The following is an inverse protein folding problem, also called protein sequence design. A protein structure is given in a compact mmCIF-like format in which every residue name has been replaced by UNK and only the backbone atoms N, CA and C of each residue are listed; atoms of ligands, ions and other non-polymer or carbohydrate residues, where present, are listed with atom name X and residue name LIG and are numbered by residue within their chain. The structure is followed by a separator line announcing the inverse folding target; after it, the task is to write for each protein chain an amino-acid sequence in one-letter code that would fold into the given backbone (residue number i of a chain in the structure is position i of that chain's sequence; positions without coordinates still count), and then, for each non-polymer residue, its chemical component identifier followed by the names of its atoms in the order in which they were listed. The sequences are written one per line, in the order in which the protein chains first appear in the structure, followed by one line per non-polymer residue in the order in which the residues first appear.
data_IF_819757120717
#
_entry.id   IF_819757120717
#
_cell.length_a   1.000
_cell.length_b   1.000
_cell.length_c   1.000
_cell.angle_alpha   90.00
_cell.angle_beta   90.00
_cell.angle_gamma   90.00
#
_symmetry.space_group_name_H-M   'P 1'
#
loop_
_entity.id
_entity.type
_entity.pdbx_description
1 polymer ?
#
# COMPACT_ATOMS: atom_id res chain seq x y z
N UNK A 1 -33.43 49.63 49.93
CA UNK A 1 -32.68 50.31 50.88
C UNK A 1 -31.35 49.66 50.24
N UNK A 2 -30.44 51.31 49.42
CA UNK A 2 -29.64 50.31 49.30
C UNK A 2 -28.14 50.23 50.11
N UNK A 3 -27.50 49.18 50.32
CA UNK A 3 -26.76 48.89 51.30
C UNK A 3 -25.06 49.29 50.93
N UNK A 4 -24.37 50.32 51.11
CA UNK A 4 -23.13 50.80 50.80
C UNK A 4 -21.95 49.99 51.36
N UNK A 5 -21.09 50.68 49.88
CA UNK A 5 -19.88 49.41 49.60
C UNK A 5 -18.56 50.38 50.57
N UNK A 6 -18.26 49.12 51.25
CA UNK A 6 -17.23 49.62 51.92
C UNK A 6 -15.80 48.63 51.46
N UNK A 7 -14.68 49.65 50.87
CA UNK A 7 -13.97 49.03 50.03
C UNK A 7 -12.71 48.64 51.20
N UNK A 8 -11.51 47.85 51.70
CA UNK A 8 -10.76 47.36 52.29
C UNK A 8 -9.75 47.95 51.00
N UNK A 9 -8.93 49.00 51.10
CA UNK A 9 -7.89 49.50 50.52
C UNK A 9 -6.72 48.80 51.41
N UNK A 10 -5.94 47.57 50.61
CA UNK A 10 -5.12 47.14 50.83
C UNK A 10 -4.31 46.26 49.41
N UNK A 11 -3.30 47.47 48.41
CA UNK A 11 -2.52 47.34 48.03
C UNK A 11 -1.15 46.56 48.97
N UNK A 12 -1.55 45.41 48.61
CA UNK A 12 0.04 44.34 49.20
C UNK A 12 0.51 44.65 47.43
N UNK A 13 1.62 44.68 47.74
CA UNK A 13 2.88 45.23 46.02
C UNK A 13 3.16 43.47 45.92
N UNK A 14 2.16 42.74 45.02
CA UNK A 14 2.55 41.40 44.39
C UNK A 14 3.04 41.71 42.95
N UNK A 15 4.33 41.01 43.29
CA UNK A 15 5.65 41.05 42.08
C UNK A 15 4.20 40.85 40.52
N UNK A 16 4.25 41.68 39.71
CA UNK A 16 3.48 41.56 38.23
C UNK A 16 4.67 40.41 38.08
N UNK A 17 4.51 39.14 37.99
CA UNK A 17 4.32 37.80 37.06
C UNK A 17 4.11 38.13 35.74
N UNK A 18 4.51 38.71 35.38
CA UNK A 18 4.73 38.99 33.88
C UNK A 18 4.76 37.63 33.25
N UNK A 19 3.79 37.05 33.34
CA UNK A 19 3.59 35.75 31.97
C UNK A 19 4.21 36.36 30.39
N UNK A 20 5.15 37.02 30.59
CA UNK A 20 5.36 37.89 29.22
C UNK A 20 6.52 36.34 28.85
N UNK A 21 6.27 35.32 28.62
CA UNK A 21 7.05 34.71 28.17
C UNK A 21 6.79 32.98 28.31
N UNK A 22 5.68 32.53 28.30
CA UNK A 22 5.25 31.47 27.55
C UNK A 22 5.87 31.29 26.12
N UNK A 23 8.04 31.27 26.36
CA UNK A 23 8.17 30.74 24.93
C UNK A 23 8.11 29.51 24.80
N UNK A 24 6.83 29.54 23.11
CA UNK A 24 6.31 28.31 23.34
C UNK A 24 8.08 27.90 23.01
N UNK A 25 8.20 26.40 24.04
CA UNK A 25 9.15 25.25 23.81
C UNK A 25 8.56 24.96 22.25
N UNK A 26 9.03 24.81 21.78
CA UNK A 26 8.43 24.19 20.41
C UNK A 26 9.50 23.42 20.26
N UNK A 27 10.12 22.47 20.84
CA UNK A 27 11.04 21.70 21.00
C UNK A 27 11.27 21.27 19.33
N UNK A 28 11.95 21.07 18.64
CA UNK A 28 12.37 20.60 17.16
C UNK A 28 12.49 19.57 17.22
N UNK A 29 12.02 18.12 17.77
CA UNK A 29 11.93 16.91 18.03
C UNK A 29 12.40 16.44 16.84
N UNK A 30 12.26 16.54 15.66
CA UNK A 30 12.50 16.42 14.16
C UNK A 30 14.15 16.26 14.22
N UNK A 31 14.65 17.23 14.61
CA UNK A 31 16.25 17.52 14.59
C UNK A 31 16.75 16.78 15.04
N UNK A 32 16.23 16.16 16.54
CA UNK A 32 16.67 15.52 17.70
C UNK A 32 16.33 13.85 17.77
N UNK A 33 15.83 13.51 17.05
CA UNK A 33 15.42 12.41 16.72
C UNK A 33 16.52 11.53 15.64
N UNK A 34 16.72 10.37 15.91
CA UNK A 34 17.47 9.64 15.09
C UNK A 34 17.02 9.48 13.51
N UNK A 35 17.90 9.16 12.36
CA UNK A 35 17.45 9.23 11.24
C UNK A 35 16.59 7.63 11.21
N UNK A 36 15.43 7.39 10.52
CA UNK A 36 14.82 6.18 10.79
C UNK A 36 15.82 5.05 9.70
N UNK A 37 15.43 4.45 10.39
CA UNK A 37 16.33 2.40 10.09
C UNK A 37 15.93 1.87 8.61
N UNK A 38 16.99 2.03 8.42
CA UNK A 38 16.96 1.15 6.62
C UNK A 38 16.42 -0.04 6.43
N UNK A 39 15.35 -0.66 6.00
CA UNK A 39 14.76 -1.76 6.35
C UNK A 39 15.46 -2.89 5.25
N UNK A 40 15.68 -4.05 5.09
CA UNK A 40 16.42 -5.43 4.67
C UNK A 40 15.18 -5.39 3.42
N UNK A 41 15.88 -5.58 2.01
CA UNK A 41 15.11 -5.74 0.70
C UNK A 41 14.65 -7.11 1.10
N UNK A 42 12.98 -7.48 1.08
CA UNK A 42 12.54 -8.70 1.41
C UNK A 42 12.75 -9.69 -0.03
N UNK A 43 12.39 -10.80 -0.17
CA UNK A 43 12.78 -11.68 -1.27
C UNK A 43 11.25 -11.56 -2.39
N UNK A 44 10.67 -10.95 -2.18
CA UNK A 44 9.16 -10.78 -3.21
C UNK A 44 9.53 -8.90 -3.43
N UNK A 45 10.44 -7.98 -2.79
CA UNK A 45 10.66 -7.11 -3.10
C UNK A 45 11.84 -7.28 -3.16
N UNK A 46 12.54 -7.28 -4.22
CA UNK A 46 14.29 -7.10 -4.21
C UNK A 46 14.81 -5.54 -4.56
N UNK A 47 13.96 -5.13 -5.39
CA UNK A 47 14.96 -3.98 -5.89
C UNK A 47 13.92 -2.31 -5.85
N UNK A 48 14.29 -1.34 -5.73
CA UNK A 48 13.52 -0.33 -5.66
C UNK A 48 12.23 0.03 -6.97
N UNK A 49 12.71 -1.23 -8.03
CA UNK A 49 11.61 -0.61 -9.45
C UNK A 49 10.48 -1.49 -8.81
N UNK A 50 10.70 -2.91 -8.43
CA UNK A 50 9.58 -3.53 -7.77
C UNK A 50 9.14 -3.18 -7.00
N UNK A 51 9.36 -1.99 -5.86
CA UNK A 51 8.70 -1.82 -4.92
C UNK A 51 8.22 -0.53 -5.36
N UNK A 52 8.41 0.62 -6.01
CA UNK A 52 8.09 1.38 -6.48
C UNK A 52 6.75 0.94 -8.05
N UNK A 53 6.59 -0.49 -8.44
CA UNK A 53 5.90 -0.81 -9.44
C UNK A 53 4.72 -1.50 -8.76
N UNK A 54 5.04 -2.24 -7.55
CA UNK A 54 3.67 -2.77 -6.17
C UNK A 54 3.11 -1.67 -5.87
N UNK A 55 3.33 -0.88 -4.82
CA UNK A 55 2.93 0.57 -5.13
C UNK A 55 2.04 1.10 -5.37
N UNK A 56 2.02 1.39 -7.14
CA UNK A 56 1.19 1.85 -8.11
C UNK A 56 1.40 3.27 -8.10
N UNK A 57 0.20 3.89 -8.93
CA UNK A 57 -0.16 5.34 -9.09
C UNK A 57 1.18 5.80 -9.88
N UNK A 58 1.72 4.95 -10.83
CA UNK A 58 2.60 5.57 -11.76
C UNK A 58 4.37 5.79 -11.24
N UNK A 59 3.98 5.62 -10.24
CA UNK A 59 5.86 5.76 -9.35
C UNK A 59 6.82 5.10 -9.86
N UNK A 60 6.53 3.92 -10.79
CA UNK A 60 7.76 3.56 -11.47
C UNK A 60 8.08 4.05 -12.75
N UNK A 61 8.06 5.21 -13.04
CA UNK A 61 8.56 6.30 -13.45
C UNK A 61 9.25 6.77 -13.01
N UNK A 62 9.50 6.96 -11.78
CA UNK A 62 10.50 7.87 -11.06
C UNK A 62 11.60 6.71 -10.51
N UNK A 63 11.83 5.42 -10.83
CA UNK A 63 12.72 4.59 -10.18
C UNK A 63 14.02 4.52 -10.65
N UNK A 64 14.41 5.40 -11.62
CA UNK A 64 15.44 6.02 -12.55
C UNK A 64 16.14 6.70 -11.58
N UNK A 65 16.01 7.79 -10.98
CA UNK A 65 15.99 8.50 -9.76
C UNK A 65 16.71 8.44 -8.53
N UNK A 66 16.54 6.82 -8.17
CA UNK A 66 17.39 6.29 -7.02
C UNK A 66 17.99 5.45 -7.27
N UNK A 67 19.12 5.26 -7.11
CA UNK A 67 20.49 4.34 -7.42
C UNK A 67 20.37 3.98 -6.98
N UNK A 68 19.83 3.20 -5.63
CA UNK A 68 20.41 2.20 -4.69
C UNK A 68 18.90 2.25 -3.60
N UNK A 69 19.04 0.75 -3.00
CA UNK A 69 17.72 0.77 -1.97
C UNK A 69 17.82 1.99 -0.75
N UNK A 70 18.92 2.01 -0.16
CA UNK A 70 19.12 2.95 0.95
C UNK A 70 18.84 4.65 0.71
N UNK A 71 19.00 4.69 -1.21
CA UNK A 71 18.68 6.23 -1.09
C UNK A 71 17.20 6.42 -1.21
N UNK A 72 16.33 5.63 -1.42
CA UNK A 72 14.70 5.63 -1.44
C UNK A 72 14.24 5.56 -0.22
N UNK A 73 15.09 5.19 0.82
CA UNK A 73 15.00 5.23 2.76
C UNK A 73 15.56 6.10 3.43
N UNK A 74 16.47 6.67 2.50
CA UNK A 74 17.11 7.54 3.44
C UNK A 74 16.45 9.28 3.13
N UNK A 75 15.77 9.26 1.90
CA UNK A 75 15.33 10.53 1.11
C UNK A 75 14.15 11.36 2.11
N UNK A 76 14.01 12.15 2.19
CA UNK A 76 13.21 13.55 2.75
C UNK A 76 12.27 13.87 1.66
N UNK A 77 11.21 14.23 2.21
CA UNK A 77 10.18 15.16 1.98
C UNK A 77 10.61 16.27 0.93
N UNK A 78 11.28 17.22 1.27
CA UNK A 78 12.07 18.67 0.17
C UNK A 78 13.24 18.04 -0.34
N UNK A 79 13.80 16.62 -0.49
CA UNK A 79 14.62 16.38 -1.30
C UNK A 79 14.13 15.02 -2.42
N UNK A 80 12.96 14.38 -1.85
CA UNK A 80 12.10 14.17 -3.06
C UNK A 80 11.43 14.83 -4.14
N UNK A 81 11.21 16.62 -3.46
CA UNK A 81 10.88 17.89 -4.07
C UNK A 81 11.53 17.89 -5.48
N UNK A 82 12.49 18.31 -4.80
CA UNK A 82 14.40 18.26 -5.46
C UNK A 82 14.49 17.71 -6.73
N UNK A 83 14.18 16.08 -6.66
CA UNK A 83 14.34 15.28 -7.50
C UNK A 83 13.05 14.73 -8.66
N UNK A 84 11.94 16.12 -8.23
CA UNK A 84 11.36 16.25 -9.26
C UNK A 84 10.00 14.79 -9.34
N UNK A 85 9.40 14.23 -7.58
CA UNK A 85 8.84 14.06 -7.48
C UNK A 85 7.14 14.56 -7.09
N UNK A 86 6.87 14.91 -8.08
CA UNK A 86 5.98 15.83 -8.73
C UNK A 86 4.41 14.94 -8.72
N UNK A 87 3.25 14.73 -8.23
CA UNK A 87 2.24 15.78 -7.53
C UNK A 87 3.04 15.56 -6.09
N UNK A 88 2.62 16.75 -4.76
CA UNK A 88 2.89 16.44 -3.51
C UNK A 88 2.31 15.26 -3.07
N UNK A 89 1.12 14.66 -3.52
CA UNK A 89 0.23 13.79 -3.21
C UNK A 89 0.72 11.99 -3.05
N UNK A 90 1.63 12.09 -4.35
CA UNK A 90 2.17 11.07 -5.03
C UNK A 90 3.83 10.88 -3.81
N UNK A 91 4.29 12.08 -3.84
CA UNK A 91 5.11 12.10 -2.69
C UNK A 91 4.68 11.50 -1.30
N UNK A 92 3.22 12.40 -0.44
CA UNK A 92 3.54 11.99 0.73
C UNK A 92 2.82 10.55 0.68
N UNK A 93 2.08 10.23 -0.24
CA UNK A 93 2.17 8.40 -0.73
C UNK A 93 2.99 7.49 -0.43
N UNK A 94 4.64 8.01 -1.12
CA UNK A 94 5.85 7.22 -1.14
C UNK A 94 6.04 7.22 0.58
N UNK A 95 6.46 8.00 1.13
CA UNK A 95 6.97 8.63 2.28
C UNK A 95 6.40 7.87 3.01
N UNK A 96 5.07 7.61 3.22
CA UNK A 96 3.96 6.58 4.00
C UNK A 96 4.36 5.03 3.87
N UNK A 97 4.29 4.56 2.42
CA UNK A 97 4.26 3.51 2.02
C UNK A 97 6.11 3.22 2.50
N UNK A 98 6.62 3.70 2.15
CA UNK A 98 8.10 3.32 3.32
C UNK A 98 8.06 3.28 4.61
N UNK A 99 7.43 4.10 5.49
CA UNK A 99 7.21 4.10 6.97
C UNK A 99 6.60 2.61 7.02
N UNK A 100 5.30 2.41 6.31
CA UNK A 100 4.75 1.09 6.48
C UNK A 100 5.75 -0.19 5.75
N UNK A 101 6.82 -0.37 5.30
CA UNK A 101 7.62 -0.59 4.74
C UNK A 101 8.32 -1.42 5.79
N UNK A 102 8.65 0.03 6.75
CA UNK A 102 9.73 -0.52 8.09
C UNK A 102 8.66 -0.94 9.23
N UNK A 103 8.27 -0.93 8.92
CA UNK A 103 6.76 -1.47 10.40
C UNK A 103 6.56 -3.04 10.15
N UNK A 104 6.78 -3.60 8.24
CA UNK A 104 6.55 -4.71 8.09
C UNK A 104 4.69 -5.04 8.16
N UNK A 105 3.96 -3.73 7.49
CA UNK A 105 2.55 -3.41 7.44
C UNK A 105 2.52 -3.78 5.84
N UNK A 106 2.86 -4.54 5.22
CA UNK A 106 2.88 -5.07 3.68
C UNK A 106 1.71 -5.13 2.95
N UNK A 107 1.50 -5.48 2.20
CA UNK A 107 0.36 -5.88 1.00
C UNK A 107 0.14 -7.47 1.08
N UNK A 108 -0.43 -8.03 -0.12
CA UNK A 108 -0.55 -9.40 -0.25
C UNK A 108 0.93 -9.98 -0.88
N UNK A 109 1.50 -10.79 0.25
CA UNK A 109 2.95 -11.41 -0.69
C UNK A 109 4.14 -10.92 -0.15
N UNK A 110 3.90 -9.59 0.97
CA UNK A 110 5.27 -9.36 1.87
C UNK A 110 5.82 -10.27 2.56
N UNK A 111 5.51 -11.50 2.96
CA UNK A 111 5.98 -12.51 3.67
C UNK A 111 6.37 -13.97 2.98
N UNK A 112 6.24 -13.19 2.01
CA UNK A 112 7.04 -14.78 1.41
C UNK A 112 8.50 -14.82 1.09
N UNK A 113 9.20 -16.05 1.30
CA UNK A 113 10.60 -16.29 1.30
C UNK A 113 10.85 -16.84 0.24
N UNK A 114 10.14 -17.57 -0.60
CA UNK A 114 10.48 -18.39 -2.03
C UNK A 114 10.16 -17.60 -2.63
N UNK A 115 10.78 -16.95 -3.85
CA UNK A 115 10.47 -16.32 -5.00
C UNK A 115 11.12 -15.88 -5.62
N UNK A 116 10.89 -16.07 -6.91
CA UNK A 116 11.93 -16.38 -8.08
C UNK A 116 11.03 -15.46 -9.21
N UNK A 117 12.15 -14.76 -10.18
CA UNK A 117 11.54 -13.81 -11.07
C UNK A 117 10.41 -12.88 -10.46
N UNK A 118 10.13 -12.85 -9.46
CA UNK A 118 8.67 -12.26 -8.80
C UNK A 118 7.63 -12.62 -9.03
N UNK A 119 7.69 -14.07 -9.06
CA UNK A 119 6.93 -15.02 -9.16
C UNK A 119 6.93 -15.63 -7.46
N UNK A 120 5.85 -16.20 -7.23
CA UNK A 120 6.09 -16.96 -5.83
C UNK A 120 4.90 -18.18 -5.91
N UNK A 121 5.46 -19.61 -5.70
CA UNK A 121 4.67 -20.81 -5.95
C UNK A 121 4.08 -20.87 -4.82
N UNK A 122 2.40 -21.02 -4.29
CA UNK A 122 1.73 -21.50 -3.37
C UNK A 122 1.35 -22.79 -3.96
N UNK A 123 0.81 -23.94 -3.04
CA UNK A 123 0.28 -25.12 -2.57
C UNK A 123 0.03 -25.35 -1.69
N UNK A 124 -1.05 -26.19 -1.39
CA UNK A 124 -2.38 -26.72 -0.39
C UNK A 124 -1.17 -28.02 0.34
N UNK A 125 -0.64 -27.30 1.31
CA UNK A 125 -0.45 -28.55 2.39
C UNK A 125 -1.02 -29.35 3.02
N UNK A 126 -1.08 -30.40 3.32
CA UNK A 126 -1.53 -31.58 4.16
C UNK A 126 -0.97 -31.45 5.11
N UNK A 127 -1.28 -31.47 6.63
CA UNK A 127 -0.78 -31.41 7.76
C UNK A 127 -0.21 -32.96 8.24
N UNK A 128 0.69 -32.78 9.06
CA UNK A 128 1.17 -34.40 9.00
C UNK A 128 -0.01 -35.11 10.04
N UNK A 129 0.71 -36.47 9.93
CA UNK A 129 -0.40 -36.88 10.56
C UNK A 129 -0.40 -37.02 12.19
N UNK A 130 0.51 -36.64 12.49
CA UNK A 130 0.31 -36.58 14.49
C UNK A 130 -0.46 -35.14 14.68
N UNK A 131 -1.10 -34.36 13.80
CA UNK A 131 -1.84 -33.14 14.07
C UNK A 131 -3.26 -33.86 13.99
N UNK A 132 -3.90 -33.48 14.85
CA UNK A 132 -5.33 -34.35 15.10
C UNK A 132 -6.16 -33.60 13.89
N UNK A 133 -5.61 -32.57 13.61
CA UNK A 133 -6.44 -31.24 12.58
C UNK A 133 -6.14 -31.97 10.96
N UNK A 134 -7.58 -32.41 9.96
CA UNK A 134 -7.76 -32.28 8.77
C UNK A 134 -7.20 -30.81 8.28
N UNK A 135 -6.82 -29.85 9.06
CA UNK A 135 -7.20 -28.53 7.81
C UNK A 135 -5.79 -28.18 7.16
N UNK A 136 -6.24 -28.36 6.15
CA UNK A 136 -5.42 -27.82 4.83
C UNK A 136 -5.34 -25.89 4.72
N UNK A 137 -3.89 -26.21 4.43
CA UNK A 137 -3.17 -24.45 4.89
C UNK A 137 -2.35 -24.14 3.48
N UNK A 138 -2.28 -23.06 3.20
CA UNK A 138 -1.44 -22.90 1.61
C UNK A 138 0.16 -22.28 2.43
N UNK A 139 0.98 -23.25 1.56
CA UNK A 139 2.34 -22.87 2.28
C UNK A 139 3.04 -21.92 0.68
N UNK A 140 4.00 -21.47 1.28
CA UNK A 140 4.95 -20.61 -0.07
C UNK A 140 6.02 -21.89 -0.25
N UNK A 141 6.10 -22.03 -1.36
CA UNK A 141 7.59 -23.49 -1.84
C UNK A 141 8.00 -22.84 -2.78
N UNK A 142 9.73 -23.12 -3.06
CA UNK A 142 10.72 -22.67 -3.92
C UNK A 142 9.98 -23.15 -5.30
N UNK A 143 10.44 -22.56 -6.39
CA UNK A 143 9.96 -23.32 -8.01
C UNK A 143 11.23 -24.20 -8.34
N UNK A 144 10.80 -25.13 -9.07
CA UNK A 144 11.45 -26.30 -9.65
C UNK A 144 11.45 -27.82 -8.80
N UNK A 145 12.57 -28.71 -8.82
CA UNK A 145 12.50 -29.80 -8.54
C UNK A 145 12.75 -30.36 -6.80
N UNK A 146 13.20 -29.27 -6.06
CA UNK A 146 13.02 -29.27 -4.48
C UNK A 146 11.80 -29.33 -4.18
N UNK A 147 10.52 -29.08 -4.97
CA UNK A 147 9.03 -29.20 -4.69
C UNK A 147 9.05 -30.76 -3.57
N UNK A 148 9.72 -31.83 -3.98
CA UNK A 148 9.69 -32.69 -3.24
C UNK A 148 10.29 -32.59 -2.20
N UNK A 149 11.17 -32.17 -2.33
CA UNK A 149 12.29 -32.23 -0.65
C UNK A 149 11.97 -31.01 0.41
N UNK A 150 10.91 -30.17 -0.26
CA UNK A 150 10.23 -28.63 1.05
C UNK A 150 8.71 -29.56 1.21
N UNK A 151 8.57 -30.50 0.34
CA UNK A 151 6.85 -31.30 1.05
C UNK A 151 6.83 -32.01 2.15
N UNK A 152 8.52 -32.37 2.49
CA UNK A 152 8.31 -33.64 3.60
C UNK A 152 8.52 -32.46 4.59
N UNK A 153 9.07 -31.25 4.73
CA UNK A 153 9.41 -30.12 5.89
C UNK A 153 7.92 -29.47 5.74
N UNK A 154 6.94 -29.56 5.63
CA UNK A 154 5.56 -28.91 5.57
C UNK A 154 5.23 -27.95 6.84
N UNK A 155 6.15 -28.43 8.02
CA UNK A 155 5.81 -27.77 9.57
C UNK A 155 7.56 -26.86 9.52
N UNK A 156 7.91 -26.29 8.56
CA UNK A 156 9.13 -25.49 8.55
C UNK A 156 8.67 -24.33 7.11
N UNK A 157 8.14 -24.90 6.56
CA UNK A 157 7.88 -23.51 4.99
C UNK A 157 6.92 -22.68 5.45
N UNK A 158 7.26 -21.33 5.68
CA UNK A 158 6.01 -20.42 5.62
C UNK A 158 4.81 -20.21 5.07
N UNK A 159 4.15 -19.80 6.03
CA UNK A 159 2.58 -19.58 5.88
C UNK A 159 2.27 -18.27 5.38
N UNK A 160 1.81 -18.10 4.12
CA UNK A 160 1.62 -16.92 3.41
C UNK A 160 -0.06 -16.01 4.14
N UNK A 161 0.46 -14.67 4.70
CA UNK A 161 -1.21 -13.75 5.02
C UNK A 161 -2.04 -14.01 3.81
N UNK A 162 -3.36 -13.75 4.46
CA UNK A 162 -4.44 -13.63 3.49
C UNK A 162 -4.60 -14.76 2.23
N UNK A 163 -3.80 -15.68 2.22
CA UNK A 163 -4.14 -16.89 1.33
C UNK A 163 -4.90 -18.21 2.27
N UNK A 164 -6.48 -18.74 1.42
CA UNK A 164 -6.69 -19.80 2.49
C UNK A 164 -7.09 -20.75 1.16
N UNK A 165 -7.63 -21.96 1.69
CA UNK A 165 -7.72 -23.12 0.52
C UNK A 165 -9.35 -23.00 0.85
N UNK A 166 -9.98 -22.94 -0.17
CA UNK A 166 -11.21 -23.56 -0.67
C UNK A 166 -11.55 -24.73 -1.02
N UNK A 167 -12.51 -25.53 -0.68
CA UNK A 167 -12.53 -27.15 -1.29
C UNK A 167 -11.39 -27.89 -0.73
N UNK A 168 -11.29 -28.74 -1.68
CA UNK A 168 -10.25 -29.45 -1.58
C UNK A 168 -8.81 -29.26 -1.40
N UNK A 169 -8.72 -28.40 -2.96
CA UNK A 169 -7.16 -28.24 -3.56
C UNK A 169 -7.24 -26.71 -3.95
N UNK A 170 -8.69 -25.69 -4.11
CA UNK A 170 -8.18 -24.60 -4.65
C UNK A 170 -7.66 -23.10 -3.62
N UNK A 171 -6.71 -23.24 -4.05
CA UNK A 171 -6.12 -21.87 -3.29
C UNK A 171 -7.36 -20.45 -3.24
N UNK A 172 -7.53 -19.49 -2.42
CA UNK A 172 -7.74 -18.42 -2.74
C UNK A 172 -7.27 -17.03 -2.31
N UNK A 173 -6.84 -16.50 -2.77
CA UNK A 173 -6.67 -15.11 -2.57
C UNK A 173 -6.29 -13.91 -3.69
N UNK A 174 -6.16 -12.95 -3.02
CA UNK A 174 -5.23 -12.06 -3.87
C UNK A 174 -4.71 -11.99 -4.97
N UNK A 175 -4.73 -11.91 -5.65
CA UNK A 175 -3.47 -11.85 -6.93
C UNK A 175 -3.12 -13.98 -7.19
N UNK A 176 -3.89 -14.70 -6.61
CA UNK A 176 -3.65 -15.86 -6.90
C UNK A 176 -4.17 -16.40 -8.52
N UNK A 177 -3.55 -16.60 -8.95
CA UNK A 177 -3.45 -17.40 -10.53
C UNK A 177 -3.50 -18.67 -10.41
N UNK A 178 -4.51 -19.90 -10.84
CA UNK A 178 -4.41 -21.38 -10.21
C UNK A 178 -3.70 -21.58 -11.86
N UNK A 179 -3.16 -22.71 -11.33
CA UNK A 179 -1.80 -23.39 -11.88
C UNK A 179 -2.84 -24.65 -12.97
N UNK A 180 -2.45 -25.09 -14.21
CA UNK A 180 -3.33 -26.00 -14.70
C UNK A 180 -2.74 -27.10 -13.59
N UNK A 181 -4.05 -27.83 -14.01
CA UNK A 181 -4.20 -29.45 -13.13
C UNK A 181 -4.20 -29.17 -11.31
N UNK A 182 -4.56 -27.88 -11.31
CA UNK A 182 -4.97 -27.87 -9.84
C UNK A 182 -3.31 -28.02 -8.78
N UNK A 183 -2.47 -27.82 -9.34
CA UNK A 183 -1.34 -28.37 -9.02
C UNK A 183 -0.63 -26.58 -7.93
N UNK A 184 -1.62 -26.10 -7.82
CA UNK A 184 -0.90 -24.93 -6.64
C UNK A 184 -1.64 -23.07 -7.30
N UNK A 185 -1.58 -22.52 -6.86
CA UNK A 185 -1.14 -20.80 -7.57
C UNK A 185 -0.46 -20.16 -7.61
N UNK A 186 -0.34 -19.78 -8.45
CA UNK A 186 1.03 -18.42 -8.77
C UNK A 186 0.70 -17.05 -8.34
N UNK A 187 1.12 -16.18 -7.63
CA UNK A 187 1.60 -15.59 -7.52
C UNK A 187 2.23 -14.12 -8.15
N UNK A 188 2.12 -13.12 -9.33
CA UNK A 188 2.92 -12.66 -9.86
C UNK A 188 2.82 -11.45 -9.33
N UNK A 189 4.40 -10.77 -9.56
CA UNK A 189 4.38 -9.48 -8.82
C UNK A 189 3.72 -8.65 -10.25
N UNK A 190 2.94 -7.48 -9.68
CA UNK A 190 1.61 -7.28 -10.65
C UNK A 190 1.59 -5.52 -10.15
N UNK A 191 1.68 -4.31 -11.41
CA UNK A 191 1.32 -3.35 -10.60
C UNK A 191 -0.07 -3.21 -10.22
N UNK A 192 0.64 -1.94 -8.79
CA UNK A 192 -0.70 -1.49 -8.16
C UNK A 192 -0.92 -2.88 -7.01
N UNK A 193 -0.12 -3.72 -6.83
CA UNK A 193 -0.38 -4.79 -5.86
C UNK A 193 -0.32 -4.28 -4.53
N UNK A 194 0.07 -3.28 -4.36
CA UNK A 194 -0.30 -2.71 -2.61
C UNK A 194 -1.11 -1.00 -2.79
N UNK A 195 -1.86 -0.85 -3.95
CA UNK A 195 -1.88 0.49 -4.27
C UNK A 195 -3.21 0.73 -3.51
N UNK A 196 -3.22 1.45 -2.74
CA UNK A 196 -3.94 2.47 -2.19
C UNK A 196 -5.12 3.14 -3.16
N UNK A 197 -6.13 2.32 -4.07
CA UNK A 197 -7.04 2.57 -5.19
C UNK A 197 -7.60 4.08 -4.75
N UNK A 198 -7.26 5.19 -5.67
CA UNK A 198 -8.17 6.16 -5.50
C UNK A 198 -9.81 5.87 -6.06
N UNK A 199 -10.92 6.27 -5.40
CA UNK A 199 -12.11 6.46 -5.77
C UNK A 199 -11.85 7.49 -6.96
N UNK A 200 -13.05 6.91 -8.22
CA UNK A 200 -12.68 7.50 -9.68
C UNK A 200 -14.83 8.08 -9.76
N UNK A 201 -14.83 8.79 -10.09
CA UNK A 201 -16.42 9.10 -10.46
C UNK A 201 -17.14 8.46 -11.59
N UNK A 202 -17.57 8.02 -11.22
CA UNK A 202 -18.60 6.98 -12.49
C UNK A 202 -19.90 7.94 -12.97
N UNK A 203 -19.54 8.06 -14.24
CA UNK A 203 -20.17 9.30 -14.88
C UNK A 203 -20.62 10.14 -14.84
N UNK A 204 -19.60 11.05 -14.50
CA UNK A 204 -19.91 12.20 -13.65
C UNK A 204 -19.63 12.04 -12.25
N UNK A 205 -20.41 11.22 -11.82
CA UNK A 205 -20.98 11.04 -10.28
C UNK A 205 -22.29 11.23 -10.50
N UNK A 206 -22.91 11.33 -8.68
CA UNK A 206 -24.22 11.19 -8.94
C UNK A 206 -25.12 12.03 -9.28
N UNK A 207 -24.55 13.33 -9.24
CA UNK A 207 -25.16 14.59 -9.97
C UNK A 207 -25.27 15.05 -11.15
N UNK A 208 -24.11 14.24 -11.49
CA UNK A 208 -23.84 14.81 -13.54
C UNK A 208 -24.38 13.23 -13.93
N UNK A 209 -24.76 12.19 -13.37
CA UNK A 209 -24.30 11.23 -14.57
C UNK A 209 -26.00 10.98 -15.64
N UNK A 210 -27.43 11.52 -14.87
CA UNK A 210 -28.37 11.66 -16.16
C UNK A 210 -27.96 12.57 -17.04
N UNK A 211 -27.13 14.08 -16.81
CA UNK A 211 -26.93 14.86 -17.95
C UNK A 211 -25.98 14.21 -18.69
N UNK A 212 -24.72 13.80 -17.98
CA UNK A 212 -23.36 12.47 -19.02
C UNK A 212 -24.09 11.55 -19.69
N UNK A 213 -25.06 10.50 -19.43
CA UNK A 213 -26.04 9.53 -20.33
C UNK A 213 -26.23 10.18 -21.39
N UNK A 214 -26.98 11.24 -20.89
CA UNK A 214 -27.91 11.88 -21.75
C UNK A 214 -27.14 12.56 -23.08
N UNK A 215 -25.86 13.13 -23.04
CA UNK A 215 -25.63 14.05 -23.99
C UNK A 215 -24.58 12.30 -24.69
N UNK A 216 -24.02 11.39 -23.88
CA UNK A 216 -23.62 10.32 -24.48
C UNK A 216 -24.39 9.65 -25.78
N UNK A 217 -25.85 9.20 -25.20
CA UNK A 217 -26.63 8.60 -26.10
C UNK A 217 -27.12 9.96 -27.14
N UNK A 218 -27.30 11.23 -27.06
CA UNK A 218 -27.29 12.00 -27.85
C UNK A 218 -26.40 12.13 -29.15
N UNK A 219 -25.10 12.09 -28.43
CA UNK A 219 -23.82 11.89 -29.82
C UNK A 219 -24.03 10.45 -30.15
N UNK A 220 -24.20 9.92 -29.32
CA UNK A 220 -24.14 8.56 -30.20
C UNK A 220 -25.48 8.29 -31.24
N UNK A 221 -26.44 8.32 -31.05
CA UNK A 221 -27.65 8.78 -31.79
C UNK A 221 -27.71 9.72 -33.29
N UNK A 222 -27.05 10.94 -33.32
CA UNK A 222 -26.03 11.82 -34.17
C UNK A 222 -25.02 10.96 -35.14
N UNK A 223 -23.97 10.43 -34.40
CA UNK A 223 -22.75 9.73 -35.37
C UNK A 223 -24.03 8.57 -36.08
N UNK A 224 -24.64 7.69 -35.52
CA UNK A 224 -25.43 6.44 -36.19
C UNK A 224 -25.92 6.86 -37.44
N UNK A 225 -26.69 7.90 -37.39
CA UNK A 225 -27.92 8.81 -38.49
C UNK A 225 -26.25 9.68 -39.65
N UNK A 226 -25.51 9.98 -38.88
CA UNK A 226 -24.22 10.73 -39.96
C UNK A 226 -23.46 9.69 -40.92
N UNK A 227 -23.32 8.52 -40.13
CA UNK A 227 -22.97 7.35 -40.22
C UNK A 227 -23.87 5.99 -41.74
N UNK A 228 -24.87 6.35 -40.98
CA UNK A 228 -25.69 5.63 -42.32
C UNK A 228 -26.00 6.91 -43.64
N UNK A 229 -26.19 8.13 -43.03
CA UNK A 229 -26.20 8.96 -44.50
C UNK A 229 -24.81 8.92 -45.28
N UNK A 230 -23.83 8.75 -44.57
CA UNK A 230 -22.74 8.56 -45.77
C UNK A 230 -22.41 6.90 -46.21
N UNK A 231 -23.02 6.25 -45.59
CA UNK A 231 -23.21 4.96 -45.91
C UNK A 231 -24.10 4.68 -47.05
N UNK A 232 -24.83 5.51 -46.96
CA UNK A 232 -26.13 5.63 -48.27
C UNK A 232 -25.77 6.57 -49.37
N UNK A 233 -24.61 7.44 -49.37
CA UNK A 233 -24.34 8.00 -50.45
C UNK A 233 -22.82 7.39 -51.13
#
# INVERSE_FOLDING_TARGET
MRADRLRPYLRVLAPSVNLSGTTRQTRWLHKTRPPPTIPQPRPFVPDVQTFLTLIGRGLNKHASKFPSWESLFSLTSPQLKELGIEPPRNRRYLLQWMQRYREGALGPGGDFRFVEDGEAVLKVATPPASVVSDAKYVVNIPHGEEVAAAAEAASTLPRPNGYTVHGLRSIAGPYATPLPGQAGAVVRVTEGMWEHRRGRKIDGGERRRAEVRFKKRSAERRAEREAESLANM
#
